data_IF_007343632845
#
_entry.id   IF_007343632845
#
_cell.length_a   1.000
_cell.length_b   1.000
_cell.length_c   1.000
_cell.angle_alpha   90.00
_cell.angle_beta   90.00
_cell.angle_gamma   90.00
#
_symmetry.space_group_name_H-M   'P 1'
#
loop_
_entity.id
_entity.type
_entity.pdbx_description
1 polymer ?
#
# COMPACT_ATOMS: atom_id res chain seq x y z
N UNK A 1 -26.21 -3.07 -18.49
CA UNK A 1 -25.60 -4.02 -17.83
C UNK A 1 -24.47 -2.77 -16.91
N UNK A 2 -24.73 -3.45 -15.49
CA UNK A 2 -23.82 -2.97 -14.53
C UNK A 2 -22.44 -3.23 -14.53
N UNK A 3 -21.20 -2.32 -14.66
CA UNK A 3 -19.93 -2.70 -14.38
C UNK A 3 -19.83 -2.94 -12.83
N UNK A 4 -18.48 -4.04 -12.66
CA UNK A 4 -18.84 -4.20 -11.71
C UNK A 4 -17.18 -3.25 -10.74
N UNK A 5 -16.89 -2.67 -10.00
CA UNK A 5 -16.27 -1.78 -9.14
C UNK A 5 -15.05 -2.16 -9.84
N UNK A 6 -14.25 -3.01 -10.00
CA UNK A 6 -13.06 -3.81 -10.92
C UNK A 6 -13.23 -3.05 -12.30
N UNK A 7 -14.41 -3.87 -12.95
CA UNK A 7 -14.14 -2.64 -14.57
C UNK A 7 -14.79 -1.22 -14.74
N UNK A 8 -15.10 -0.67 -13.53
CA UNK A 8 -15.13 0.39 -13.74
C UNK A 8 -13.46 1.21 -13.35
N UNK A 9 -12.92 0.63 -12.39
CA UNK A 9 -11.42 1.06 -12.05
C UNK A 9 -10.90 1.00 -13.41
N UNK A 10 -10.93 0.24 -13.58
CA UNK A 10 -10.01 -0.60 -15.12
C UNK A 10 -10.55 0.58 -16.33
N UNK A 11 -11.72 1.17 -16.34
CA UNK A 11 -12.13 2.30 -17.61
C UNK A 11 -11.33 3.26 -17.20
N UNK A 12 -11.47 3.89 -15.84
CA UNK A 12 -10.98 4.94 -14.90
C UNK A 12 -9.21 4.72 -15.69
N UNK A 13 -8.75 3.68 -15.13
CA UNK A 13 -7.03 3.91 -15.56
C UNK A 13 -6.94 3.89 -17.20
N UNK A 14 -7.51 3.61 -17.96
CA UNK A 14 -7.53 3.62 -19.31
C UNK A 14 -6.96 5.17 -19.80
N UNK A 15 -8.49 5.70 -18.99
CA UNK A 15 -8.42 7.06 -19.53
C UNK A 15 -7.00 8.00 -18.85
N UNK A 16 -6.91 7.47 -17.87
CA UNK A 16 -6.15 8.33 -16.75
C UNK A 16 -5.15 7.61 -16.24
N UNK A 17 -3.79 6.52 -16.69
CA UNK A 17 -3.01 5.84 -16.03
C UNK A 17 -2.12 6.46 -15.41
N UNK A 18 -1.82 7.48 -14.94
CA UNK A 18 -1.11 7.71 -14.16
C UNK A 18 -1.92 8.80 -12.69
N UNK A 19 -2.86 8.39 -12.58
CA UNK A 19 -3.53 8.71 -11.10
C UNK A 19 -3.54 7.81 -10.11
N UNK A 20 -2.70 8.55 -9.33
CA UNK A 20 -2.72 7.77 -8.08
C UNK A 20 -3.86 7.40 -7.82
N UNK A 21 -5.26 7.65 -7.43
CA UNK A 21 -6.06 7.11 -7.00
C UNK A 21 -6.59 5.68 -7.05
N UNK A 22 -6.95 5.80 -8.73
CA UNK A 22 -6.92 4.67 -9.31
C UNK A 22 -6.53 3.51 -9.35
N UNK A 23 -4.87 3.74 -9.33
CA UNK A 23 -3.97 2.75 -9.03
C UNK A 23 -4.13 2.41 -8.24
N UNK A 24 -4.03 3.31 -6.77
CA UNK A 24 -4.37 2.63 -5.76
C UNK A 24 -5.71 1.84 -5.36
N UNK A 25 -6.58 2.17 -6.03
CA UNK A 25 -8.18 1.32 -6.06
C UNK A 25 -8.02 0.05 -6.65
N UNK A 26 -6.91 0.68 -7.61
CA UNK A 26 -7.22 -1.26 -8.23
C UNK A 26 -6.09 -1.78 -7.41
N UNK A 27 -5.01 -1.62 -7.01
CA UNK A 27 -4.80 -2.42 -5.96
C UNK A 27 -5.22 -3.11 -4.95
N UNK A 28 -6.11 -1.88 -4.50
CA UNK A 28 -6.84 -2.73 -3.19
C UNK A 28 -7.93 -3.81 -3.68
N UNK A 29 -8.55 -3.42 -4.79
CA UNK A 29 -9.76 -4.26 -5.44
C UNK A 29 -8.74 -5.54 -5.94
N UNK A 30 -7.95 -6.05 -6.20
CA UNK A 30 -7.33 -7.04 -6.56
C UNK A 30 -6.36 -7.99 -5.71
N UNK A 31 -6.40 -7.12 -3.85
CA UNK A 31 -6.06 -8.20 -3.14
C UNK A 31 -7.19 -8.81 -2.69
N UNK A 32 -8.25 -8.65 -3.39
CA UNK A 32 -9.24 -9.70 -3.20
C UNK A 32 -9.14 -11.18 -4.22
N UNK A 33 -8.82 -10.88 -5.06
CA UNK A 33 -8.79 -11.85 -6.03
C UNK A 33 -7.45 -12.57 -6.74
N UNK A 34 -6.46 -11.44 -6.98
CA UNK A 34 -5.39 -11.53 -7.68
C UNK A 34 -4.16 -10.84 -7.29
N UNK A 35 -3.49 -11.91 -5.86
CA UNK A 35 -2.61 -10.93 -5.04
C UNK A 35 -1.27 -10.62 -6.08
N UNK A 36 -0.93 -11.47 -7.09
CA UNK A 36 -0.05 -10.51 -8.12
C UNK A 36 0.13 -9.33 -8.44
N UNK A 37 -1.27 -9.27 -9.10
CA UNK A 37 -1.79 -8.43 -9.58
C UNK A 37 -1.94 -6.79 -8.82
N UNK A 38 -2.14 -6.98 -7.60
CA UNK A 38 -2.04 -6.13 -6.24
C UNK A 38 -1.07 -5.71 -6.07
N UNK A 39 0.16 -6.51 -6.06
CA UNK A 39 1.35 -6.04 -5.91
C UNK A 39 1.91 -5.55 -7.10
N UNK A 40 1.53 -5.60 -8.15
CA UNK A 40 2.01 -4.83 -9.45
C UNK A 40 1.61 -3.35 -9.51
N UNK A 41 0.58 -3.04 -8.94
CA UNK A 41 0.07 -1.83 -8.80
C UNK A 41 0.20 -1.20 -7.99
N UNK A 42 0.84 -1.70 -6.00
CA UNK A 42 1.31 -1.09 -5.84
C UNK A 42 2.80 -0.72 -5.49
N UNK A 43 3.65 -1.69 -6.62
CA UNK A 43 4.38 -1.50 -6.69
C UNK A 43 5.08 -0.15 -7.52
N UNK A 44 4.00 -0.03 -8.47
CA UNK A 44 3.74 1.01 -9.68
C UNK A 44 3.79 2.20 -8.82
N UNK A 45 2.59 2.95 -7.92
CA UNK A 45 2.57 3.36 -6.91
C UNK A 45 4.04 3.91 -6.67
N UNK A 46 4.64 3.19 -5.68
CA UNK A 46 5.97 3.50 -5.09
C UNK A 46 6.65 4.51 -5.86
N UNK A 47 6.62 3.43 -7.26
CA UNK A 47 7.92 3.88 -8.09
C UNK A 47 7.25 5.16 -8.64
N UNK A 48 5.91 5.82 -9.10
CA UNK A 48 5.32 6.69 -9.41
C UNK A 48 5.20 7.87 -8.66
N UNK A 49 4.64 7.42 -7.33
CA UNK A 49 3.97 8.40 -6.72
C UNK A 49 4.36 8.15 -5.35
N UNK A 50 5.60 8.26 -4.88
CA UNK A 50 6.26 8.08 -3.73
C UNK A 50 5.50 9.02 -2.30
N UNK A 51 5.01 9.61 -3.08
CA UNK A 51 4.17 10.84 -1.65
C UNK A 51 3.12 10.37 -1.82
N UNK A 52 2.05 9.21 -2.28
CA UNK A 52 1.09 8.80 -1.99
C UNK A 52 0.86 7.57 -0.40
N UNK A 53 0.54 8.88 0.51
CA UNK A 53 1.19 7.81 1.61
C UNK A 53 0.35 6.83 2.21
N UNK A 54 -1.05 6.23 1.61
CA UNK A 54 -1.59 5.14 1.80
C UNK A 54 -1.23 3.72 1.18
N UNK A 55 -0.09 3.90 0.27
CA UNK A 55 0.09 3.16 -0.42
C UNK A 55 1.01 2.00 0.69
N UNK A 56 1.97 2.85 1.27
CA UNK A 56 2.89 1.92 2.39
C UNK A 56 2.49 1.05 3.14
N UNK A 57 0.80 1.10 3.87
CA UNK A 57 0.44 0.14 4.79
C UNK A 57 0.77 -0.96 3.98
N UNK A 58 -0.33 -0.52 3.07
CA UNK A 58 -1.19 -2.19 2.16
C UNK A 58 0.23 -2.67 1.81
N UNK A 59 1.12 -1.93 0.75
CA UNK A 59 2.50 -2.65 0.42
C UNK A 59 3.26 -3.11 0.89
N UNK A 60 3.21 -2.59 2.66
CA UNK A 60 4.26 -3.90 3.08
C UNK A 60 3.18 -4.91 3.82
N UNK A 61 2.21 -4.38 4.10
CA UNK A 61 1.32 -5.82 4.65
C UNK A 61 1.31 -7.15 3.68
N UNK A 62 1.43 -6.69 2.35
CA UNK A 62 1.28 -7.56 1.02
C UNK A 62 2.70 -8.59 1.08
N UNK A 63 3.79 -7.95 1.47
CA UNK A 63 5.40 -7.84 1.30
C UNK A 63 5.37 -8.92 2.54
N UNK A 64 4.88 -8.49 3.43
CA UNK A 64 4.97 -9.85 4.98
C UNK A 64 4.58 -11.04 4.69
N UNK A 65 3.06 -10.59 4.03
CA UNK A 65 2.13 -11.77 3.87
C UNK A 65 2.49 -12.96 2.66
N UNK A 66 3.51 -12.41 1.27
CA UNK A 66 4.37 -13.01 0.82
C UNK A 66 5.18 -13.37 0.50
N UNK A 67 5.77 -13.27 2.19
CA UNK A 67 7.29 -13.71 2.75
C UNK A 67 8.51 -13.08 2.38
N UNK A 68 8.03 -11.84 1.73
CA UNK A 68 9.56 -11.17 1.34
C UNK A 68 9.67 -9.92 2.40
N UNK A 69 10.12 -10.53 3.74
CA UNK A 69 10.27 -9.53 4.78
C UNK A 69 11.13 -8.62 4.47
N UNK A 70 11.99 -8.55 3.76
CA UNK A 70 12.98 -7.34 3.74
C UNK A 70 12.44 -6.67 2.82
N UNK A 71 11.51 -6.84 1.58
CA UNK A 71 10.94 -6.08 1.14
C UNK A 71 10.06 -4.93 1.94
N UNK A 72 9.41 -6.00 2.63
CA UNK A 72 8.45 -4.92 3.94
C UNK A 72 8.91 -4.22 4.94
N UNK A 73 10.26 -4.79 5.43
CA UNK A 73 10.96 -3.62 6.31
C UNK A 73 11.10 -2.39 5.44
N UNK A 74 11.65 -2.47 3.99
CA UNK A 74 11.94 -0.83 3.84
C UNK A 74 10.96 -0.36 3.42
N UNK A 75 10.00 -0.75 3.19
CA UNK A 75 8.02 0.32 2.91
C UNK A 75 7.70 0.41 3.99
N UNK A 76 7.96 -0.45 5.21
CA UNK A 76 7.36 0.35 6.34
C UNK A 76 8.27 1.11 6.54
N UNK A 77 9.71 1.24 6.49
CA UNK A 77 10.39 2.59 6.96
C UNK A 77 10.06 3.85 6.29
N UNK A 78 10.65 3.45 4.35
CA UNK A 78 10.16 4.21 4.13
C UNK A 78 8.81 5.16 3.89
N UNK A 79 7.74 4.49 4.15
CA UNK A 79 6.56 5.14 4.70
C UNK A 79 6.28 5.84 5.95
N UNK A 80 7.18 5.55 6.61
CA UNK A 80 7.04 6.16 8.23
C UNK A 80 7.56 7.93 7.89
N UNK A 81 9.30 7.80 6.93
CA UNK A 81 9.49 8.87 6.83
C UNK A 81 8.88 9.88 5.38
N UNK A 82 7.90 8.84 4.51
CA UNK A 82 7.17 9.74 3.84
C UNK A 82 6.12 10.64 4.90
N UNK A 83 5.61 10.21 5.77
CA UNK A 83 4.35 10.43 6.08
C UNK A 83 4.54 11.21 7.17
N UNK A 84 5.75 11.33 7.99
CA UNK A 84 6.40 12.47 8.91
C UNK A 84 6.77 13.79 7.78
N UNK A 85 7.27 13.58 6.79
CA UNK A 85 7.62 14.51 5.92
C UNK A 85 6.41 15.28 5.23
N UNK A 86 5.38 14.40 4.99
CA UNK A 86 4.05 15.04 4.46
C UNK A 86 3.02 15.53 5.63
N UNK A 87 3.53 15.19 7.01
CA UNK A 87 2.58 15.50 8.18
C UNK A 87 1.79 15.23 8.62
N UNK A 88 1.34 13.97 7.78
CA UNK A 88 0.65 12.99 8.02
C UNK A 88 0.81 11.94 9.47
N UNK A 89 0.59 12.50 10.44
CA UNK A 89 0.88 12.19 12.01
C UNK A 89 0.35 10.47 11.77
N UNK A 90 -1.42 10.84 11.20
CA UNK A 90 -2.27 9.51 11.32
C UNK A 90 -1.63 8.56 10.76
N UNK A 91 -0.94 8.92 9.61
CA UNK A 91 -0.58 7.74 8.77
C UNK A 91 1.04 6.77 9.30
N UNK A 92 1.68 7.89 9.87
CA UNK A 92 2.70 7.49 10.63
C UNK A 92 2.06 6.58 11.87
N UNK A 93 1.62 7.20 12.63
CA UNK A 93 1.20 6.20 13.99
C UNK A 93 1.10 5.03 13.68
N UNK A 94 -0.13 4.64 12.49
CA UNK A 94 -0.67 3.46 11.86
C UNK A 94 0.95 2.53 11.66
N UNK A 95 1.50 3.24 10.69
CA UNK A 95 2.84 2.63 10.07
C UNK A 95 3.80 2.14 11.39
N UNK A 96 4.15 3.00 12.00
CA UNK A 96 4.71 2.37 13.69
C UNK A 96 4.58 1.66 14.13
N UNK A 97 2.81 1.11 14.20
CA UNK A 97 2.57 0.41 15.22
C UNK A 97 2.55 -0.80 14.31
N UNK A 98 2.26 -0.88 13.03
CA UNK A 98 2.61 -2.22 12.07
C UNK A 98 3.93 -2.59 11.77
N UNK A 99 4.91 -1.38 11.77
CA UNK A 99 6.28 -2.07 12.01
C UNK A 99 6.55 -2.92 13.39
N UNK A 100 6.56 -2.30 14.02
CA UNK A 100 6.86 -2.87 15.63
C UNK A 100 6.32 -4.20 15.55
N UNK A 101 4.92 -4.05 15.12
CA UNK A 101 4.30 -5.73 15.31
C UNK A 101 5.08 -6.74 14.54
N UNK A 102 5.24 -6.20 13.08
CA UNK A 102 5.99 -6.93 11.98
C UNK A 102 7.50 -7.26 12.84
N UNK A 103 8.10 -6.34 13.24
CA UNK A 103 9.53 -6.84 14.25
C UNK A 103 9.60 -7.23 15.33
N UNK A 104 8.08 -7.57 15.97
CA UNK A 104 8.46 -8.39 17.06
C UNK A 104 8.55 -7.88 18.00
N UNK A 105 8.07 -5.84 18.28
CA UNK A 105 8.27 -5.06 19.46
C UNK A 105 7.40 -4.51 19.81
N UNK A 106 6.30 -5.54 19.73
CA UNK A 106 4.35 -5.18 20.05
C UNK A 106 4.57 -6.00 21.80
N UNK A 107 4.76 -5.22 22.74
CA UNK A 107 4.78 -5.50 23.97
C UNK A 107 3.13 -5.10 24.75
N UNK A 108 2.40 -5.23 23.96
CA UNK A 108 1.06 -4.71 24.49
C UNK A 108 0.72 -5.78 25.88
N UNK A 109 1.01 -7.41 25.76
CA UNK A 109 0.88 -8.22 26.27
C UNK A 109 0.74 -7.53 27.93
N UNK A 110 1.53 -7.26 28.23
CA UNK A 110 2.25 -6.74 29.17
C UNK A 110 0.76 -6.95 30.31
#
# INVERSE_FOLDING_TARGET
MTLTRLEQLLEFYKEDPSDAYTIYALATEYLKIDTRKSKEYYEMLLAEHPNYVGTYYHAAKLYDELGQKDEAEKVYKKGMQISRQEGNMHAFSELQQAYNKFMGLDYEDE
#
